data_IF_457736774966
#
_entry.id   IF_457736774966
#
_cell.length_a   1.000
_cell.length_b   1.000
_cell.length_c   1.000
_cell.angle_alpha   90.00
_cell.angle_beta   90.00
_cell.angle_gamma   90.00
#
_symmetry.space_group_name_H-M   'P 1'
#
loop_
_entity.id
_entity.type
_entity.pdbx_description
1 polymer ?
#
# COMPACT_ATOMS: atom_id res chain seq x y z
N UNK A 1 5.08 -11.50 11.43
CA UNK A 1 5.54 -11.87 9.90
C UNK A 1 4.75 -10.90 8.89
N UNK A 2 3.13 -10.50 9.11
CA UNK A 2 2.88 -9.87 8.18
C UNK A 2 3.23 -8.36 7.62
N UNK A 3 3.94 -7.77 8.87
CA UNK A 3 4.57 -6.48 8.26
C UNK A 3 5.81 -6.46 7.57
N UNK A 4 6.80 -7.73 7.69
CA UNK A 4 7.63 -7.78 6.42
C UNK A 4 7.21 -8.00 5.41
N UNK A 5 5.85 -8.47 5.50
CA UNK A 5 5.50 -9.07 4.01
C UNK A 5 4.83 -7.43 2.94
N UNK A 6 4.31 -6.70 4.09
CA UNK A 6 3.93 -5.48 3.68
C UNK A 6 4.77 -4.39 2.94
N UNK A 7 6.32 -5.08 4.14
CA UNK A 7 7.54 -3.92 3.67
C UNK A 7 7.83 -4.14 2.53
N UNK A 8 7.89 -5.56 2.17
CA UNK A 8 8.68 -6.73 0.86
C UNK A 8 8.15 -5.96 -0.26
N UNK A 9 6.05 -6.17 0.04
CA UNK A 9 5.98 -5.60 -0.94
C UNK A 9 5.45 -3.94 -1.34
N UNK A 10 5.94 -3.23 -0.82
CA UNK A 10 6.18 -1.80 -0.52
C UNK A 10 7.35 -1.51 -1.17
N UNK A 11 9.04 -2.09 -1.36
CA UNK A 11 10.03 -1.74 -1.54
C UNK A 11 10.77 -2.56 -2.16
N UNK A 12 9.86 -4.18 -2.22
CA UNK A 12 11.03 -5.18 -3.00
C UNK A 12 12.32 -5.62 -2.31
N UNK A 13 12.66 -5.38 -1.15
CA UNK A 13 13.70 -5.48 -0.35
C UNK A 13 13.34 -5.90 1.18
N UNK A 14 13.76 -6.86 2.19
CA UNK A 14 13.82 -7.34 3.05
C UNK A 14 13.68 -6.43 3.96
N UNK A 15 12.50 -6.17 4.85
CA UNK A 15 12.41 -5.61 6.12
C UNK A 15 14.25 -5.45 7.27
N UNK A 16 14.13 -6.75 7.50
CA UNK A 16 15.88 -6.90 8.20
C UNK A 16 16.36 -7.66 7.71
N UNK A 17 17.16 -7.30 6.65
CA UNK A 17 18.10 -7.75 5.61
C UNK A 17 19.42 -7.78 6.20
N UNK A 18 20.32 -8.92 6.26
CA UNK A 18 21.15 -9.00 6.86
C UNK A 18 22.46 -9.68 6.25
N UNK A 19 23.60 -9.71 6.48
CA UNK A 19 24.56 -10.85 5.70
C UNK A 19 25.01 -11.76 6.66
N UNK A 20 23.62 -11.93 7.67
CA UNK A 20 23.91 -13.78 8.13
C UNK A 20 22.55 -13.93 8.87
N UNK A 21 22.37 -14.98 9.10
CA UNK A 21 20.78 -15.34 9.93
C UNK A 21 20.57 -14.77 11.39
N UNK A 22 22.29 -14.30 11.84
CA UNK A 22 22.30 -14.06 13.64
C UNK A 22 22.32 -12.61 13.76
N UNK A 23 22.88 -11.71 12.16
CA UNK A 23 22.32 -10.52 12.44
C UNK A 23 21.25 -10.31 11.69
N UNK A 24 20.34 -10.83 11.44
CA UNK A 24 19.37 -10.66 11.04
C UNK A 24 18.27 -10.46 11.92
N UNK A 25 18.37 -11.98 13.07
CA UNK A 25 17.80 -12.44 14.50
C UNK A 25 18.12 -10.97 15.14
N UNK A 26 19.11 -10.26 15.35
CA UNK A 26 19.45 -9.79 16.20
C UNK A 26 18.74 -8.14 15.55
N UNK A 27 18.67 -8.12 14.66
CA UNK A 27 18.17 -6.75 13.82
C UNK A 27 16.55 -6.77 13.96
N UNK A 28 16.01 -8.16 14.23
CA UNK A 28 14.60 -8.44 14.42
C UNK A 28 14.35 -7.86 15.90
N UNK A 29 15.23 -8.56 16.71
CA UNK A 29 14.68 -8.25 17.90
C UNK A 29 15.34 -6.92 18.39
N UNK A 30 16.06 -6.07 18.37
CA UNK A 30 16.65 -5.13 18.61
C UNK A 30 16.57 -3.60 17.68
N UNK A 31 16.87 -3.53 16.70
CA UNK A 31 16.29 -2.65 15.60
C UNK A 31 15.25 -2.17 15.26
N UNK A 32 15.29 -1.17 15.33
CA UNK A 32 13.94 -0.64 14.73
C UNK A 32 13.05 -0.69 13.11
N UNK A 33 11.73 -0.79 13.31
CA UNK A 33 11.36 -1.06 12.03
C UNK A 33 11.45 -0.41 10.86
N UNK A 34 12.09 -0.28 9.55
CA UNK A 34 12.53 0.23 8.62
C UNK A 34 11.20 1.23 8.39
N UNK A 35 11.38 2.01 7.61
CA UNK A 35 9.97 2.97 7.31
C UNK A 35 9.88 3.22 6.01
N UNK A 36 8.04 3.00 6.22
CA UNK A 36 7.61 3.06 4.77
C UNK A 36 7.52 4.15 3.80
N UNK A 37 7.92 3.96 2.10
CA UNK A 37 7.59 5.79 1.65
C UNK A 37 6.81 6.33 2.09
N UNK A 38 6.95 7.50 1.54
CA UNK A 38 6.10 8.75 2.15
C UNK A 38 5.16 8.30 1.35
N UNK A 39 4.48 7.92 0.29
CA UNK A 39 3.62 7.76 -0.66
C UNK A 39 2.74 7.08 -0.24
N UNK A 40 2.75 6.35 0.96
CA UNK A 40 1.78 5.26 1.62
C UNK A 40 1.26 6.46 2.98
N UNK A 41 -0.27 5.99 2.64
CA UNK A 41 -1.05 7.14 4.20
C UNK A 41 -0.57 7.00 5.13
N UNK A 42 -0.29 8.13 5.91
CA UNK A 42 0.24 8.32 7.27
C UNK A 42 -0.79 7.08 8.35
N UNK A 43 -1.96 6.59 8.04
CA UNK A 43 -2.60 5.44 8.96
C UNK A 43 -1.89 4.17 8.12
N UNK A 44 -1.96 3.71 6.98
CA UNK A 44 -1.00 2.84 7.11
C UNK A 44 0.59 2.51 7.31
N UNK A 45 1.14 4.13 6.87
CA UNK A 45 2.82 3.91 8.19
C UNK A 45 2.57 3.44 9.62
N UNK A 46 1.65 4.12 10.47
CA UNK A 46 1.32 3.83 11.92
C UNK A 46 1.17 2.28 11.68
N UNK A 47 -0.02 2.10 11.30
CA UNK A 47 -0.29 0.25 11.58
C UNK A 47 0.90 -0.50 11.08
N UNK A 48 1.85 -0.16 9.88
CA UNK A 48 2.79 -0.54 10.03
C UNK A 48 3.75 -1.17 11.16
N UNK A 49 3.85 0.47 11.80
CA UNK A 49 4.84 0.30 13.20
C UNK A 49 4.75 -0.55 13.93
N UNK A 50 3.17 -0.31 14.13
CA UNK A 50 2.87 -0.95 15.28
C UNK A 50 2.76 -2.72 14.99
N UNK A 51 2.70 -3.09 13.55
CA UNK A 51 2.49 -4.74 13.15
C UNK A 51 3.99 -5.09 13.28
N UNK A 52 4.85 -4.39 13.45
CA UNK A 52 6.59 -4.85 13.74
C UNK A 52 7.32 -4.25 15.31
N UNK A 53 6.28 -3.71 16.01
CA UNK A 53 6.12 -3.36 17.44
C UNK A 53 7.40 -4.43 18.16
N UNK A 54 8.30 -3.99 19.18
CA UNK A 54 9.11 -5.06 19.53
C UNK A 54 8.56 -5.27 20.68
N UNK A 55 7.54 -4.61 21.84
CA UNK A 55 7.14 -4.79 22.60
C UNK A 55 5.63 -5.88 22.34
N UNK A 56 5.56 -7.08 22.86
CA UNK A 56 4.17 -7.93 22.79
C UNK A 56 2.97 -7.08 22.39
N UNK A 57 3.00 -6.38 23.90
CA UNK A 57 1.70 -6.04 24.30
C UNK A 57 1.32 -4.42 23.28
N UNK A 58 2.32 -4.16 22.93
CA UNK A 58 1.95 -2.83 21.62
C UNK A 58 1.83 -3.71 20.00
N UNK A 59 1.87 -4.29 19.84
CA UNK A 59 1.95 -5.08 18.58
C UNK A 59 0.42 -5.62 18.19
N UNK A 60 0.17 -4.66 16.79
CA UNK A 60 -1.19 -4.87 16.39
C UNK A 60 -1.78 -6.09 16.34
N UNK A 61 -2.20 -6.79 17.05
CA UNK A 61 -3.32 -8.45 16.95
C UNK A 61 -4.07 -8.27 15.51
N UNK A 62 -3.91 -9.61 14.82
CA UNK A 62 -4.28 -9.42 13.35
C UNK A 62 -5.99 -9.73 13.06
N UNK A 63 -6.74 -9.81 14.34
CA UNK A 63 -8.06 -9.22 14.34
C UNK A 63 -8.06 -7.77 14.05
N UNK A 64 -7.91 -6.93 15.27
CA UNK A 64 -8.03 -5.27 14.98
C UNK A 64 -6.86 -4.62 14.01
N UNK A 65 -6.05 -5.37 13.30
CA UNK A 65 -5.59 -5.12 11.63
C UNK A 65 -6.93 -5.45 10.52
N UNK A 66 -7.02 -6.47 10.48
CA UNK A 66 -8.71 -6.72 9.79
C UNK A 66 -9.30 -5.46 10.04
N UNK A 67 -9.75 -5.03 11.38
CA UNK A 67 -11.05 -4.38 11.61
C UNK A 67 -10.23 -2.69 10.41
N UNK A 68 -9.34 -2.29 11.10
CA UNK A 68 -8.60 -1.42 10.34
C UNK A 68 -8.17 -1.04 9.07
N UNK A 69 -7.81 -2.10 8.33
CA UNK A 69 -7.85 -2.32 7.10
C UNK A 69 -9.50 -1.83 6.24
N UNK A 70 -10.37 -2.51 7.11
CA UNK A 70 -11.91 -2.57 6.57
C UNK A 70 -12.62 -1.31 6.75
N UNK A 71 -11.93 -0.16 7.39
CA UNK A 71 -11.92 0.80 7.19
C UNK A 71 -10.96 1.86 6.30
N UNK A 72 -10.24 1.43 5.86
CA UNK A 72 -9.24 1.87 4.95
C UNK A 72 -10.01 2.57 3.71
N UNK A 73 -10.42 0.83 3.07
CA UNK A 73 -11.15 0.63 1.74
C UNK A 73 -12.39 1.41 1.68
N UNK A 74 -12.85 1.86 2.39
CA UNK A 74 -14.62 2.19 2.58
C UNK A 74 -14.36 3.94 2.62
N UNK A 75 -13.25 4.10 3.26
CA UNK A 75 -12.93 5.91 3.20
C UNK A 75 -12.22 6.10 1.66
N UNK A 76 -11.31 5.11 1.05
CA UNK A 76 -10.75 5.10 0.01
C UNK A 76 -11.95 5.15 -1.31
N UNK A 77 -12.53 4.63 -1.34
CA UNK A 77 -13.83 4.34 -1.85
C UNK A 77 -14.82 5.67 -2.35
N UNK A 78 -14.84 6.38 -0.73
CA UNK A 78 -15.74 7.68 -0.56
C UNK A 78 -15.29 8.30 -1.49
N UNK A 79 -14.29 8.40 -1.35
CA UNK A 79 -13.44 9.77 -1.86
C UNK A 79 -12.93 10.17 -2.50
N UNK A 80 -13.62 9.05 -3.95
CA UNK A 80 -12.99 8.86 -5.32
C UNK A 80 -14.55 9.17 -5.97
N UNK A 81 -15.74 8.84 -4.97
CA UNK A 81 -16.72 9.84 -4.91
C UNK A 81 -17.15 11.11 -5.07
N UNK A 82 -16.56 11.66 -3.91
CA UNK A 82 -16.17 13.21 -3.96
C UNK A 82 -15.67 14.12 -4.80
N UNK A 83 -14.38 13.49 -5.98
CA UNK A 83 -13.80 14.08 -7.08
C UNK A 83 -14.27 13.79 -8.56
N UNK A 84 -15.50 13.42 -8.80
CA UNK A 84 -16.34 13.34 -9.80
C UNK A 84 -16.88 13.69 -9.86
N UNK A 85 -17.24 15.53 -9.47
CA UNK A 85 -18.10 16.88 -9.97
C UNK A 85 -17.48 17.98 -10.10
N UNK A 86 -17.08 18.79 -10.95
CA UNK A 86 -16.86 19.77 -11.50
C UNK A 86 -15.08 19.44 -11.99
N UNK A 87 -14.32 19.49 -12.95
CA UNK A 87 -14.40 20.71 -14.31
C UNK A 87 -14.10 19.73 -15.55
N UNK A 88 -14.66 19.99 -16.57
CA UNK A 88 -14.35 19.60 -18.07
C UNK A 88 -13.05 20.45 -18.66
N UNK A 89 -12.33 19.77 -18.83
CA UNK A 89 -11.18 20.68 -20.14
C UNK A 89 -11.63 20.39 -21.21
N UNK A 90 -12.56 21.55 -21.58
CA UNK A 90 -12.56 21.62 -23.54
C UNK A 90 -11.54 20.65 -23.83
N UNK A 91 -11.94 20.00 -24.70
CA UNK A 91 -11.20 18.91 -25.94
C UNK A 91 -11.97 18.99 -27.03
N UNK A 92 -12.77 19.31 -27.53
CA UNK A 92 -13.78 19.48 -29.31
C UNK A 92 -12.62 18.63 -29.79
N UNK A 93 -12.84 17.88 -30.25
CA UNK A 93 -12.64 17.16 -31.30
C UNK A 93 -11.81 15.61 -31.96
N UNK A 94 -11.98 15.07 -30.97
CA UNK A 94 -11.85 13.72 -31.28
C UNK A 94 -13.17 12.88 -31.15
N UNK A 95 -13.35 12.11 -32.33
CA UNK A 95 -15.02 11.22 -31.87
C UNK A 95 -14.44 9.95 -31.40
N UNK A 96 -15.08 9.80 -29.96
CA UNK A 96 -15.09 8.95 -29.05
C UNK A 96 -15.17 7.34 -29.29
N UNK A 97 -15.36 7.46 -31.23
CA UNK A 97 -15.48 5.87 -31.58
C UNK A 97 -13.77 5.61 -31.74
N UNK A 98 -12.71 6.37 -32.14
CA UNK A 98 -11.63 6.19 -32.23
C UNK A 98 -11.07 5.49 -31.05
N UNK A 99 -10.56 6.07 -30.25
CA UNK A 99 -10.40 5.75 -28.74
C UNK A 99 -10.81 3.97 -28.18
N UNK A 100 -11.98 3.80 -28.31
CA UNK A 100 -12.84 2.54 -28.44
C UNK A 100 -12.17 1.34 -29.11
N UNK A 101 -11.53 1.82 -30.75
CA UNK A 101 -11.30 1.50 -31.36
C UNK A 101 -9.88 0.73 -31.18
N UNK A 102 -8.88 1.23 -30.59
CA UNK A 102 -7.67 1.46 -30.27
C UNK A 102 -7.30 0.40 -29.08
N UNK A 103 -7.84 0.75 -28.04
CA UNK A 103 -8.03 0.48 -26.55
C UNK A 103 -8.43 -1.39 -26.93
N UNK A 104 -9.45 -1.61 -27.93
CA UNK A 104 -9.48 -3.12 -28.49
C UNK A 104 -8.46 -4.02 -29.32
N UNK A 105 -8.10 -2.96 -30.16
CA UNK A 105 -6.61 -3.08 -30.34
C UNK A 105 -5.67 -3.70 -29.63
N UNK A 106 -5.62 -3.21 -28.52
CA UNK A 106 -4.14 -3.25 -27.64
C UNK A 106 -4.89 -4.67 -26.52
N UNK A 107 -5.98 -4.94 -26.44
CA UNK A 107 -6.88 -6.49 -25.81
C UNK A 107 -6.38 -7.01 -26.15
N UNK A 108 -6.82 -7.33 -27.94
CA UNK A 108 -6.57 -8.43 -28.40
C UNK A 108 -5.12 -9.24 -29.13
N UNK A 109 -4.01 -8.53 -28.85
CA UNK A 109 -2.86 -8.62 -28.81
C UNK A 109 -2.28 -9.27 -27.55
N UNK A 110 -2.41 -9.08 -26.44
CA UNK A 110 -2.57 -9.84 -24.97
C UNK A 110 -3.36 -11.14 -25.30
#
# INVERSE_FOLDING_TARGET
SIGCVLYELSVCKRAFERSNIIQTMDAILREPAPTLPERFPAKIQQLYLQMLSKDPEKRLKASELLEEFSQIEIKANNTKKLATQSSTPDLEGIPGQVVRKEIRRLILWL
#
